data_IF_868615230588
#
_entry.id   IF_868615230588
#
_cell.length_a   1.000
_cell.length_b   1.000
_cell.length_c   1.000
_cell.angle_alpha   90.00
_cell.angle_beta   90.00
_cell.angle_gamma   90.00
#
_symmetry.space_group_name_H-M   'P 1'
#
loop_
_entity.id
_entity.type
_entity.pdbx_description
1 polymer ?
#
# COMPACT_ATOMS: atom_id res chain seq x y z
N UNK A 1 -2.27 -7.50 -7.88
CA UNK A 1 -2.39 -8.56 -6.57
C UNK A 1 -2.61 -9.81 -7.12
N UNK A 2 -3.28 -10.45 -8.01
CA UNK A 2 -3.34 -11.71 -8.76
C UNK A 2 -2.39 -12.28 -9.36
N UNK A 3 -1.23 -11.05 -10.20
CA UNK A 3 -0.36 -11.57 -10.85
C UNK A 3 0.51 -11.89 -9.89
N UNK A 4 1.01 -11.10 -8.74
CA UNK A 4 2.16 -11.64 -7.36
C UNK A 4 1.56 -13.07 -6.85
N UNK A 5 0.53 -13.07 -7.13
CA UNK A 5 0.18 -14.61 -5.79
C UNK A 5 0.44 -15.79 -6.89
N UNK A 6 0.07 -15.48 -8.33
CA UNK A 6 0.70 -16.76 -9.52
C UNK A 6 1.60 -17.02 -9.73
N UNK A 7 2.14 -15.65 -8.81
CA UNK A 7 4.28 -15.96 -9.44
C UNK A 7 4.65 -16.38 -7.95
N UNK A 8 4.14 -16.17 -6.90
CA UNK A 8 5.18 -16.56 -5.58
C UNK A 8 4.25 -18.66 -5.63
N UNK A 9 3.39 -18.77 -6.27
CA UNK A 9 2.42 -20.23 -6.58
C UNK A 9 3.64 -21.05 -7.68
N UNK A 10 3.81 -20.08 -8.42
CA UNK A 10 5.16 -20.50 -9.39
C UNK A 10 6.19 -20.85 -8.83
N UNK A 11 6.84 -19.78 -7.98
CA UNK A 11 8.04 -20.10 -7.60
C UNK A 11 8.13 -21.03 -6.25
N UNK A 12 7.26 -21.15 -6.07
CA UNK A 12 7.13 -22.30 -4.72
C UNK A 12 7.58 -23.51 -5.37
N UNK A 13 6.46 -24.00 -6.66
CA UNK A 13 6.67 -25.23 -7.93
C UNK A 13 7.86 -25.72 -8.30
N UNK A 14 8.11 -24.06 -8.52
CA UNK A 14 9.77 -24.32 -9.37
C UNK A 14 10.71 -24.50 -8.66
N UNK A 15 10.48 -24.20 -7.53
CA UNK A 15 11.55 -24.02 -6.25
C UNK A 15 11.67 -25.77 -5.38
N UNK A 16 10.25 -26.54 -5.22
CA UNK A 16 10.30 -27.68 -4.89
C UNK A 16 10.93 -28.56 -6.29
N UNK A 17 10.44 -28.99 -7.89
CA UNK A 17 11.18 -29.09 -8.68
C UNK A 17 12.53 -28.61 -9.03
N UNK A 18 13.07 -27.74 -8.79
CA UNK A 18 14.49 -27.69 -8.51
C UNK A 18 15.31 -28.75 -7.62
N UNK A 19 14.77 -28.12 -6.67
CA UNK A 19 15.60 -29.17 -5.10
C UNK A 19 15.37 -30.53 -5.11
N UNK A 20 14.28 -30.98 -6.28
CA UNK A 20 13.98 -32.25 -6.69
C UNK A 20 15.38 -32.84 -7.43
N UNK A 21 15.12 -32.10 -8.21
CA UNK A 21 16.44 -32.06 -9.22
C UNK A 21 17.63 -32.26 -9.34
N UNK A 22 17.93 -31.24 -8.28
CA UNK A 22 19.35 -31.16 -7.68
C UNK A 22 19.93 -32.07 -6.45
N UNK A 23 18.88 -32.86 -6.21
CA UNK A 23 18.98 -34.10 -5.33
C UNK A 23 19.09 -35.58 -5.74
N UNK A 24 18.39 -35.80 -6.92
CA UNK A 24 18.88 -36.63 -7.83
C UNK A 24 19.82 -36.56 -8.57
N UNK A 25 20.29 -35.66 -9.36
CA UNK A 25 21.32 -35.25 -10.03
C UNK A 25 22.53 -34.79 -9.57
N UNK A 26 23.57 -35.21 -9.76
CA UNK A 26 25.15 -34.93 -8.94
C UNK A 26 25.32 -33.81 -10.09
N UNK A 27 24.78 -32.56 -9.71
CA UNK A 27 24.90 -31.17 -10.50
C UNK A 27 26.48 -30.33 -10.24
N UNK A 28 27.26 -30.12 -10.99
CA UNK A 28 28.31 -29.27 -10.46
C UNK A 28 27.87 -27.87 -9.53
N UNK A 29 28.53 -27.02 -9.04
CA UNK A 29 28.08 -26.16 -8.28
C UNK A 29 27.66 -25.09 -9.63
N UNK A 30 27.82 -24.57 -10.28
CA UNK A 30 27.61 -23.52 -11.47
C UNK A 30 26.09 -24.51 -11.86
N UNK A 31 26.00 -25.68 -12.08
CA UNK A 31 24.83 -25.90 -12.52
C UNK A 31 23.98 -26.02 -12.06
N UNK A 32 23.81 -25.99 -10.32
CA UNK A 32 23.07 -26.14 -9.38
C UNK A 32 22.72 -24.53 -9.11
N UNK A 33 23.74 -23.42 -8.92
CA UNK A 33 23.38 -21.80 -9.49
C UNK A 33 22.47 -21.89 -10.30
N UNK A 34 22.94 -21.85 -11.71
CA UNK A 34 22.16 -21.72 -12.68
C UNK A 34 20.50 -22.13 -12.37
N UNK A 35 19.96 -23.35 -11.81
CA UNK A 35 18.97 -24.23 -11.43
C UNK A 35 18.08 -22.99 -10.51
N UNK A 36 18.91 -22.72 -9.48
CA UNK A 36 18.05 -21.95 -8.59
C UNK A 36 17.94 -21.00 -8.66
N UNK A 37 18.76 -20.46 -10.35
CA UNK A 37 18.92 -18.86 -10.26
C UNK A 37 18.08 -18.44 -11.07
N UNK A 38 17.19 -19.73 -11.59
CA UNK A 38 15.39 -19.54 -12.15
C UNK A 38 14.45 -18.91 -11.37
N UNK A 39 14.46 -19.78 -10.14
CA UNK A 39 12.89 -19.26 -8.96
C UNK A 39 13.60 -17.93 -8.57
N UNK A 40 15.04 -17.83 -8.41
CA UNK A 40 14.76 -17.19 -7.60
C UNK A 40 14.93 -15.31 -8.13
N UNK A 41 15.20 -15.74 -9.55
CA UNK A 41 14.74 -14.30 -10.15
C UNK A 41 12.80 -14.17 -10.76
N UNK A 42 12.52 -15.28 -10.61
CA UNK A 42 10.72 -15.28 -10.85
C UNK A 42 10.33 -15.00 -9.43
N UNK A 43 10.63 -14.88 -8.41
CA UNK A 43 10.37 -14.34 -6.90
C UNK A 43 10.90 -13.35 -7.14
N UNK A 44 12.31 -12.63 -7.18
CA UNK A 44 12.75 -11.38 -6.66
C UNK A 44 13.19 -10.29 -7.39
N UNK A 45 12.63 -10.56 -8.81
CA UNK A 45 13.34 -9.63 -9.40
C UNK A 45 13.04 -7.65 -9.58
N UNK A 46 11.13 -7.94 -9.23
CA UNK A 46 11.48 -6.77 -8.73
C UNK A 46 12.13 -5.70 -7.34
N UNK A 47 12.31 -6.88 -6.58
CA UNK A 47 12.72 -6.60 -5.44
C UNK A 47 14.39 -6.21 -6.05
N UNK A 48 14.67 -7.26 -6.23
CA UNK A 48 16.53 -6.48 -6.45
C UNK A 48 16.54 -5.44 -7.98
N UNK A 49 15.61 -4.71 -8.65
CA UNK A 49 15.19 -3.99 -9.13
C UNK A 49 14.98 -2.77 -8.42
N UNK A 50 14.63 -2.53 -7.37
CA UNK A 50 14.00 -1.78 -6.55
C UNK A 50 15.02 -1.42 -5.13
N UNK A 51 15.67 -2.38 -4.84
CA UNK A 51 17.11 -2.09 -4.19
C UNK A 51 17.90 -1.48 -4.96
N UNK A 52 18.19 -1.66 -6.53
CA UNK A 52 19.41 -1.12 -7.38
C UNK A 52 18.90 0.22 -7.27
N UNK A 53 17.70 0.71 -8.12
CA UNK A 53 16.61 1.99 -8.11
C UNK A 53 17.30 2.99 -6.48
N UNK A 54 17.00 2.32 -5.65
CA UNK A 54 17.39 2.43 -3.81
C UNK A 54 19.18 3.28 -3.80
N UNK A 55 20.10 2.01 -4.42
CA UNK A 55 21.14 2.76 -4.17
C UNK A 55 21.54 4.05 -5.83
N UNK A 56 20.71 3.91 -6.22
CA UNK A 56 21.46 5.13 -7.22
C UNK A 56 20.77 6.65 -6.88
N UNK A 57 20.03 6.03 -6.20
CA UNK A 57 18.87 7.22 -4.99
C UNK A 57 20.02 7.87 -3.89
N UNK A 58 20.49 7.06 -3.38
CA UNK A 58 21.45 7.00 -2.15
C UNK A 58 20.59 6.59 -0.88
N UNK A 59 19.36 6.16 -1.23
CA UNK A 59 18.53 5.45 0.27
C UNK A 59 19.08 4.11 0.22
N UNK A 60 20.23 3.78 0.67
CA UNK A 60 21.00 2.63 0.53
C UNK A 60 20.74 1.38 1.83
N UNK A 61 19.52 1.68 2.32
CA UNK A 61 19.52 1.56 3.99
C UNK A 61 17.48 0.96 4.18
N UNK A 62 16.85 0.25 3.16
CA UNK A 62 15.28 -0.26 2.91
C UNK A 62 15.43 -1.36 3.15
N UNK A 63 14.23 -1.72 3.64
CA UNK A 63 14.41 -3.57 3.59
C UNK A 63 14.66 -4.39 2.44
N UNK A 64 14.13 -3.58 1.00
CA UNK A 64 14.98 -4.73 -0.39
C UNK A 64 16.17 -4.47 -0.34
N UNK A 65 16.51 -3.32 -0.05
CA UNK A 65 18.42 -3.77 0.01
C UNK A 65 19.00 -4.79 1.04
N UNK A 66 18.48 -4.74 2.06
CA UNK A 66 18.51 -5.53 3.06
C UNK A 66 19.07 -6.86 2.49
N UNK A 67 17.63 -7.45 1.91
CA UNK A 67 16.89 -8.47 1.81
C UNK A 67 17.84 -8.75 0.31
N UNK A 68 17.85 -8.23 -0.37
CA UNK A 68 19.15 -8.50 -1.55
C UNK A 68 20.44 -8.90 -1.36
N UNK A 69 20.84 -8.24 -0.58
CA UNK A 69 22.34 -8.68 0.03
C UNK A 69 22.18 -9.41 0.74
N UNK A 70 21.16 -9.91 1.37
CA UNK A 70 21.08 -11.33 2.08
C UNK A 70 21.15 -12.50 1.07
N UNK A 71 20.19 -12.22 0.44
CA UNK A 71 19.92 -13.74 -0.77
C UNK A 71 21.03 -13.81 -1.69
N UNK A 72 21.43 -12.66 -2.25
CA UNK A 72 22.70 -12.55 -3.10
C UNK A 72 23.93 -13.55 -2.80
N UNK A 73 23.80 -12.92 -0.98
CA UNK A 73 24.99 -13.58 -0.28
C UNK A 73 24.95 -14.65 0.08
N UNK A 74 23.89 -15.38 0.13
CA UNK A 74 23.58 -16.95 0.40
C UNK A 74 23.73 -17.79 -0.76
N UNK A 75 23.41 -17.07 -1.97
CA UNK A 75 23.77 -17.69 -3.51
C UNK A 75 25.28 -17.24 -3.44
N UNK A 76 26.14 -16.68 -2.77
CA UNK A 76 27.72 -16.81 -3.33
C UNK A 76 28.10 -17.57 -2.37
N UNK A 77 28.40 -17.66 -1.31
CA UNK A 77 28.58 -18.33 -0.36
C UNK A 77 29.25 -19.45 -0.43
N UNK A 78 28.48 -20.49 -1.55
CA UNK A 78 28.54 -21.85 -1.99
C UNK A 78 30.00 -21.84 -2.90
N UNK A 79 30.95 -20.85 -3.01
CA UNK A 79 31.58 -20.28 -3.88
C UNK A 79 32.87 -20.33 -2.84
N UNK A 80 33.05 -19.82 -1.63
CA UNK A 80 33.82 -20.13 -0.71
C UNK A 80 34.68 -21.36 -0.38
N UNK A 81 35.92 -21.46 0.27
CA UNK A 81 36.07 -22.45 0.65
C UNK A 81 35.51 -23.22 1.82
N UNK A 82 35.29 -24.44 1.47
CA UNK A 82 35.25 -25.21 2.81
C UNK A 82 33.34 -24.88 3.33
N UNK A 83 32.11 -23.85 1.98
CA UNK A 83 31.35 -23.91 2.28
C UNK A 83 30.64 -24.77 1.56
N UNK A 84 29.04 -25.16 2.37
CA UNK A 84 28.35 -25.62 1.53
C UNK A 84 27.54 -24.57 0.74
N UNK A 85 26.69 -25.09 -0.39
CA UNK A 85 26.00 -23.98 -0.87
C UNK A 85 24.86 -24.09 -0.65
N UNK A 86 24.08 -22.78 -0.34
CA UNK A 86 22.70 -22.32 0.44
C UNK A 86 21.75 -21.49 -0.58
N UNK A 87 21.81 -22.24 -1.93
CA UNK A 87 21.15 -21.79 -2.75
C UNK A 87 19.06 -22.36 -2.80
N UNK A 88 19.07 -23.34 -2.18
CA UNK A 88 17.66 -23.20 -1.66
C UNK A 88 17.26 -22.57 -0.69
N UNK A 89 18.24 -21.74 0.55
CA UNK A 89 17.52 -21.00 1.26
C UNK A 89 17.52 -19.74 1.04
N UNK A 90 18.37 -19.38 -0.16
CA UNK A 90 18.07 -18.22 -0.54
C UNK A 90 16.69 -17.84 -1.65
N UNK A 91 16.44 -18.26 -2.42
CA UNK A 91 15.30 -18.51 -2.92
C UNK A 91 13.58 -18.82 -2.09
N UNK A 92 14.44 -19.41 -0.95
CA UNK A 92 12.76 -19.76 0.54
C UNK A 92 12.88 -18.31 1.03
N UNK A 93 14.11 -17.64 1.24
CA UNK A 93 13.99 -16.27 1.96
C UNK A 93 13.29 -15.46 1.40
N UNK A 94 13.64 -15.48 -0.29
CA UNK A 94 13.01 -14.12 -1.36
C UNK A 94 11.65 -14.87 -1.34
N UNK A 95 11.22 -16.16 -1.45
CA UNK A 95 9.87 -16.19 -1.59
C UNK A 95 8.82 -15.98 -0.37
N UNK A 96 9.65 -16.36 0.61
CA UNK A 96 9.38 -15.84 1.93
C UNK A 96 8.58 -14.49 2.35
N UNK A 97 9.64 -13.50 1.99
CA UNK A 97 9.75 -11.75 1.70
C UNK A 97 8.57 -11.25 0.67
N UNK A 98 8.50 -12.00 -0.67
CA UNK A 98 6.75 -12.18 -1.95
C UNK A 98 5.93 -12.25 -0.54
N UNK A 99 5.64 -13.05 -0.07
CA UNK A 99 4.75 -13.64 0.69
C UNK A 99 3.92 -12.51 1.40
N UNK A 100 5.09 -11.93 2.61
CA UNK A 100 4.53 -10.70 3.47
C UNK A 100 4.03 -9.45 3.07
N UNK A 101 5.39 -9.50 1.76
CA UNK A 101 4.75 -8.03 0.81
C UNK A 101 3.16 -8.61 0.23
N UNK A 102 3.07 -9.71 -0.50
CA UNK A 102 1.47 -9.92 -0.39
C UNK A 102 0.56 -9.40 0.22
N UNK A 103 0.74 -9.90 1.67
CA UNK A 103 -0.17 -9.83 2.71
C UNK A 103 -0.43 -8.01 3.25
N UNK A 104 0.51 -7.03 2.57
CA UNK A 104 0.84 -5.83 3.13
C UNK A 104 -0.27 -5.41 2.53
N UNK A 105 0.00 -5.61 1.00
CA UNK A 105 -0.35 -5.17 -0.28
C UNK A 105 -2.09 -5.70 -0.14
N UNK A 106 -2.41 -6.65 0.26
CA UNK A 106 -3.92 -6.85 0.50
C UNK A 106 -4.60 -5.54 1.70
N UNK A 107 -3.75 -5.98 2.79
CA UNK A 107 -4.29 -5.00 3.83
C UNK A 107 -4.63 -3.75 3.55
N UNK A 108 -3.34 -3.17 2.55
CA UNK A 108 -3.19 -1.63 2.44
C UNK A 108 -4.63 -1.17 1.36
N UNK A 109 -4.58 -2.44 0.25
CA UNK A 109 -5.20 -2.31 -0.69
C UNK A 109 -7.65 -2.09 -0.49
N UNK A 110 -7.44 -2.70 1.05
CA UNK A 110 -8.59 -2.75 1.32
C UNK A 110 -9.08 -1.24 1.95
N UNK A 111 -7.66 -0.73 2.48
CA UNK A 111 -8.13 1.02 2.61
C UNK A 111 -8.44 1.98 1.69
N UNK A 112 -7.71 1.68 0.95
CA UNK A 112 -7.19 2.78 -0.48
C UNK A 112 -9.06 2.98 -1.17
N UNK A 113 -9.46 1.73 -1.23
CA UNK A 113 -11.04 1.27 -1.87
C UNK A 113 -12.20 2.47 -0.92
N UNK A 114 -11.91 2.30 0.17
CA UNK A 114 -13.06 3.09 1.03
C UNK A 114 -12.63 4.27 0.99
N UNK A 115 -11.01 5.43 0.36
CA UNK A 115 -11.20 6.38 0.42
C UNK A 115 -11.32 6.97 -0.92
N UNK A 116 -11.24 5.65 -2.18
CA UNK A 116 -11.85 5.91 -3.26
C UNK A 116 -13.10 6.47 -3.84
N UNK A 117 -13.61 5.60 -3.04
CA UNK A 117 -15.32 5.55 -2.91
C UNK A 117 -15.62 6.96 -1.88
N UNK A 118 -14.82 7.51 -1.55
CA UNK A 118 -15.19 9.32 -0.85
C UNK A 118 -14.81 10.12 -1.80
N UNK A 119 -13.46 10.23 -2.81
CA UNK A 119 -13.50 10.95 -3.62
C UNK A 119 -14.67 10.66 -4.54
N UNK A 120 -14.82 9.87 -5.12
CA UNK A 120 -16.34 10.11 -5.82
C UNK A 120 -17.72 10.79 -5.48
N UNK A 121 -17.43 11.55 -4.29
CA UNK A 121 -18.39 12.42 -3.57
C UNK A 121 -18.28 13.68 -4.49
N UNK A 122 -17.21 14.05 -4.86
CA UNK A 122 -16.96 15.47 -5.67
C UNK A 122 -17.81 15.25 -7.15
N UNK A 123 -18.96 16.46 -7.14
CA UNK A 123 -19.47 16.56 -8.37
C UNK A 123 -18.68 17.40 -9.46
N UNK A 124 -18.59 16.49 -10.78
CA UNK A 124 -18.12 16.88 -11.72
C UNK A 124 -18.57 18.37 -12.28
N UNK A 125 -19.73 18.96 -12.23
CA UNK A 125 -20.29 20.10 -12.60
C UNK A 125 -21.61 19.78 -11.91
N UNK A 126 -22.23 21.63 -12.28
CA UNK A 126 -23.63 21.95 -11.68
C UNK A 126 -24.60 22.50 -12.69
N UNK A 127 -25.53 22.35 -13.03
CA UNK A 127 -26.30 22.82 -13.91
C UNK A 127 -27.01 24.38 -13.67
N UNK A 128 -26.77 25.04 -13.69
CA UNK A 128 -27.09 26.81 -13.16
C UNK A 128 -28.22 27.17 -14.04
N UNK A 129 -29.06 27.60 -13.13
CA UNK A 129 -30.33 28.89 -14.06
C UNK A 129 -29.70 29.83 -14.56
N UNK A 130 -29.97 30.27 -15.70
CA UNK A 130 -30.07 32.20 -16.09
C UNK A 130 -30.87 32.40 -17.02
N UNK A 131 -31.75 32.95 -16.56
CA UNK A 131 -32.97 33.66 -17.04
C UNK A 131 -33.72 32.03 -17.38
N UNK A 132 -33.85 32.14 -18.54
CA UNK A 132 -34.81 31.10 -19.41
C UNK A 132 -34.08 30.00 -19.88
N UNK A 133 -32.40 29.94 -19.86
CA UNK A 133 -31.94 28.93 -20.14
C UNK A 133 -30.87 27.78 -18.53
N UNK A 134 -30.66 26.71 -18.81
CA UNK A 134 -29.77 25.89 -17.59
C UNK A 134 -28.56 25.68 -18.69
N UNK A 135 -27.58 26.62 -17.90
CA UNK A 135 -26.33 26.53 -18.30
C UNK A 135 -25.52 25.44 -17.61
N UNK A 136 -24.47 24.59 -18.08
CA UNK A 136 -23.49 23.67 -17.09
C UNK A 136 -22.07 24.51 -16.94
N UNK A 137 -22.15 24.40 -15.60
CA UNK A 137 -20.98 25.08 -15.24
C UNK A 137 -19.85 24.35 -13.70
N UNK A 138 -18.85 25.02 -13.95
CA UNK A 138 -18.12 24.19 -12.85
C UNK A 138 -18.64 24.24 -11.00
N UNK A 139 -18.76 23.17 -10.53
CA UNK A 139 -19.28 23.82 -8.73
C UNK A 139 -18.57 25.21 -8.10
N UNK A 140 -17.22 25.22 -8.85
CA UNK A 140 -16.49 26.64 -7.86
C UNK A 140 -16.60 27.74 -8.32
N UNK A 141 -17.57 27.99 -9.51
CA UNK A 141 -17.40 29.22 -10.75
C UNK A 141 -19.47 29.32 -10.25
N UNK A 142 -19.66 29.12 -9.44
CA UNK A 142 -21.31 28.78 -8.91
C UNK A 142 -21.31 29.56 -7.43
N UNK A 143 -22.21 30.46 -7.60
CA UNK A 143 -22.29 31.39 -6.69
C UNK A 143 -23.45 31.94 -5.72
N UNK A 144 -22.97 31.73 -3.90
CA UNK A 144 -24.15 31.98 -3.09
C UNK A 144 -25.55 32.72 -3.64
N UNK A 145 -26.47 32.19 -3.43
CA UNK A 145 -28.27 32.53 -4.17
C UNK A 145 -28.75 32.27 -5.55
N UNK A 146 -27.35 31.65 -6.31
CA UNK A 146 -27.76 30.81 -8.01
C UNK A 146 -28.63 29.86 -7.76
N UNK A 147 -29.34 29.40 -8.50
CA UNK A 147 -30.43 28.46 -8.41
C UNK A 147 -29.76 27.46 -9.54
N UNK A 148 -29.67 25.89 -9.02
CA UNK A 148 -29.41 25.57 -9.12
C UNK A 148 -30.21 23.85 -10.06
N UNK A 149 -29.83 23.46 -11.53
CA UNK A 149 -31.38 22.21 -11.43
C UNK A 149 -30.42 20.69 -11.35
N UNK A 150 -31.33 19.93 -10.78
CA UNK A 150 -30.70 18.53 -10.10
C UNK A 150 -31.37 18.01 -10.81
N UNK A 151 -31.21 16.97 -12.09
CA UNK A 151 -32.00 15.80 -12.73
C UNK A 151 -31.48 14.62 -11.98
N UNK A 152 -32.28 13.74 -12.21
CA UNK A 152 -32.42 12.06 -11.49
C UNK A 152 -31.43 11.89 -11.85
N UNK A 153 -30.27 10.86 -11.24
CA UNK A 153 -29.02 10.12 -11.50
C UNK A 153 -27.35 11.28 -11.45
N UNK A 154 -28.05 12.83 -11.17
CA UNK A 154 -27.13 13.30 -10.89
C UNK A 154 -26.54 13.88 -9.57
N UNK A 155 -25.43 14.07 -9.29
CA UNK A 155 -24.84 14.60 -7.49
C UNK A 155 -25.57 15.50 -7.46
N UNK A 156 -25.77 16.44 -6.17
CA UNK A 156 -26.42 17.21 -5.63
C UNK A 156 -24.89 18.07 -5.69
N UNK A 157 -24.67 19.07 -6.42
CA UNK A 157 -23.15 19.76 -6.50
C UNK A 157 -22.92 20.90 -5.64
N UNK A 158 -23.90 21.24 -4.59
CA UNK A 158 -23.76 22.13 -3.90
C UNK A 158 -24.43 22.17 -3.04
N UNK A 159 -24.30 22.74 -1.66
CA UNK A 159 -25.49 22.72 -0.44
C UNK A 159 -26.21 23.63 -0.49
N UNK A 160 -27.75 23.82 -0.43
CA UNK A 160 -28.65 24.42 -0.76
C UNK A 160 -29.79 23.92 -0.05
N UNK A 161 -30.97 25.43 -0.29
CA UNK A 161 -32.24 25.23 -0.36
C UNK A 161 -33.30 24.50 -1.21
N UNK A 162 -34.32 23.72 -1.77
CA UNK A 162 -34.91 23.32 -2.58
C UNK A 162 -35.76 24.43 -2.56
N UNK A 163 -36.30 24.85 -3.60
CA UNK A 163 -37.14 25.56 -4.05
C UNK A 163 -38.47 24.98 -4.60
N UNK A 164 -38.09 24.31 -5.41
CA UNK A 164 -39.14 23.37 -6.17
C UNK A 164 -38.75 22.29 -6.02
N UNK A 165 -39.60 21.35 -6.40
CA UNK A 165 -39.52 19.76 -6.89
C UNK A 165 -39.57 18.91 -5.96
N UNK A 166 -40.02 17.51 -5.52
CA UNK A 166 -39.79 16.76 -4.88
C UNK A 166 -38.97 15.41 -5.18
N UNK A 167 -38.28 15.05 -4.77
CA UNK A 167 -37.46 13.55 -5.07
C UNK A 167 -37.15 12.66 -3.71
N UNK A 168 -36.22 12.27 -3.89
CA UNK A 168 -35.60 10.88 -3.05
C UNK A 168 -33.97 11.27 -2.85
N UNK A 169 -33.50 11.39 -2.03
CA UNK A 169 -32.07 11.67 -2.27
C UNK A 169 -31.29 10.58 -1.27
N UNK A 170 -30.11 9.56 -2.35
CA UNK A 170 -29.60 8.77 -1.46
C UNK A 170 -28.13 9.68 -0.89
N UNK A 171 -28.24 9.05 0.07
CA UNK A 171 -27.61 9.99 1.21
C UNK A 171 -26.52 8.68 2.05
N UNK A 172 -26.56 7.73 1.25
CA UNK A 172 -25.47 6.63 2.35
C UNK A 172 -24.20 7.07 1.87
N UNK A 173 -23.46 7.56 1.19
CA UNK A 173 -21.99 8.02 1.21
C UNK A 173 -21.82 8.97 2.33
N UNK A 174 -22.93 9.95 2.62
CA UNK A 174 -22.55 10.61 3.73
C UNK A 174 -23.51 10.82 5.16
N UNK A 175 -24.00 9.87 5.43
CA UNK A 175 -24.74 9.54 6.58
C UNK A 175 -24.63 8.01 7.01
N UNK A 176 -24.46 7.33 5.94
CA UNK A 176 -24.67 6.12 6.44
C UNK A 176 -25.74 5.47 6.40
N UNK A 177 -27.37 5.65 6.16
CA UNK A 177 -27.84 5.38 6.18
C UNK A 177 -28.64 5.06 4.92
N UNK A 178 -28.92 3.27 4.91
CA UNK A 178 -29.61 3.17 3.59
C UNK A 178 -30.00 3.39 2.87
N UNK A 179 -31.57 4.08 3.86
CA UNK A 179 -32.81 4.35 3.17
C UNK A 179 -33.03 6.10 2.51
N UNK A 180 -33.11 5.66 1.14
CA UNK A 180 -33.64 6.94 0.88
C UNK A 180 -34.08 8.06 1.32
N UNK A 181 -33.56 9.36 1.35
CA UNK A 181 -34.49 10.46 1.97
C UNK A 181 -35.34 11.10 0.83
N UNK A 182 -36.55 11.53 1.39
CA UNK A 182 -37.63 11.87 0.64
C UNK A 182 -37.40 13.80 1.05
N UNK A 183 -37.41 14.45 -0.04
CA UNK A 183 -36.97 15.78 -0.36
C UNK A 183 -37.88 17.00 -0.51
N UNK A 184 -38.86 17.74 -0.23
CA UNK A 184 -39.68 18.57 -0.97
C UNK A 184 -38.72 19.90 -0.95
N UNK A 185 -39.60 20.75 -1.37
CA UNK A 185 -39.67 22.13 -1.22
C UNK A 185 -39.99 22.40 0.48
N UNK A 186 -38.51 23.81 0.64
CA UNK A 186 -38.09 24.00 1.61
C UNK A 186 -37.39 23.21 2.46
N UNK A 187 -37.18 21.98 1.86
CA UNK A 187 -35.96 20.94 2.71
C UNK A 187 -34.67 21.50 2.26
N UNK A 188 -33.76 21.42 3.10
CA UNK A 188 -32.03 21.46 2.92
C UNK A 188 -31.65 20.17 2.42
N UNK A 189 -30.96 20.34 1.14
CA UNK A 189 -30.13 19.33 0.54
C UNK A 189 -28.25 19.48 0.66
N UNK A 190 -27.51 18.47 0.90
CA UNK A 190 -26.62 18.40 0.67
C UNK A 190 -25.61 17.95 -0.43
N UNK A 191 -24.82 18.69 -0.78
CA UNK A 191 -23.63 18.66 -1.82
C UNK A 191 -23.01 16.89 -1.68
N UNK A 192 -23.16 16.18 -2.53
CA UNK A 192 -22.70 14.81 -2.66
C UNK A 192 -23.33 14.10 -2.77
N UNK A 193 -24.65 13.91 -2.54
CA UNK A 193 -26.36 12.90 -2.22
C UNK A 193 -26.50 12.84 -3.96
N UNK A 194 -26.93 12.10 -4.29
CA UNK A 194 -27.52 11.55 -5.50
C UNK A 194 -29.10 11.41 -5.33
N UNK A 195 -28.97 12.13 -6.52
CA UNK A 195 -30.63 12.81 -6.58
C UNK A 195 -31.18 11.41 -7.38
N UNK A 196 -32.17 10.48 -7.02
CA UNK A 196 -32.88 9.17 -7.95
C UNK A 196 -34.32 9.59 -8.50
N UNK A 197 -35.14 10.36 -7.84
CA UNK A 197 -36.40 10.34 -9.03
C UNK A 197 -37.16 11.93 -9.52
N UNK A 198 -37.04 12.61 -8.31
CA UNK A 198 -37.36 13.99 -8.86
C UNK A 198 -36.38 14.81 -9.69
N UNK A 199 -36.81 15.89 -10.96
CA UNK A 199 -35.88 17.33 -10.97
C UNK A 199 -36.53 18.31 -9.55
N UNK A 200 -35.34 18.82 -9.12
CA UNK A 200 -35.14 19.73 -7.98
C UNK A 200 -34.29 20.93 -8.42
N UNK A 201 -35.05 22.07 -8.38
CA UNK A 201 -34.38 23.35 -8.19
C UNK A 201 -34.10 23.96 -7.19
N UNK A 202 -32.46 24.19 -6.74
CA UNK A 202 -32.10 24.17 -5.69
C UNK A 202 -31.44 25.71 -5.64
N UNK A 203 -31.54 26.87 -4.22
CA UNK A 203 -31.02 28.00 -4.15
C UNK A 203 -29.76 27.42 -3.32
N UNK A 204 -28.54 27.88 -3.95
CA UNK A 204 -27.35 27.66 -3.37
C UNK A 204 -27.40 28.67 -2.39
N UNK A 205 -26.63 28.05 -1.34
CA UNK A 205 -26.90 28.74 0.45
C UNK A 205 -25.40 28.79 0.78
N UNK A 206 -24.23 28.05 0.54
CA UNK A 206 -22.80 28.19 0.86
C UNK A 206 -22.09 28.00 -0.55
N UNK A 207 -20.80 28.41 -0.60
CA UNK A 207 -19.65 28.64 -1.68
C UNK A 207 -18.96 27.16 -1.43
N UNK A 208 -18.72 26.76 -2.81
CA UNK A 208 -18.18 25.05 -3.05
C UNK A 208 -17.24 25.10 -2.22
N UNK A 209 -15.90 25.80 -1.80
CA UNK A 209 -15.21 25.17 -0.93
C UNK A 209 -15.93 25.07 0.90
N UNK A 210 -16.92 25.57 0.82
CA UNK A 210 -17.65 25.35 2.77
C UNK A 210 -18.70 24.46 2.44
N UNK A 211 -18.66 23.62 1.30
CA UNK A 211 -20.01 22.74 0.82
C UNK A 211 -20.03 21.46 1.83
N UNK A 212 -20.40 20.91 1.87
CA UNK A 212 -20.68 19.55 2.64
C UNK A 212 -19.40 18.55 1.80
N UNK A 213 -19.92 17.90 1.04
CA UNK A 213 -18.91 17.52 0.06
C UNK A 213 -16.95 18.04 0.07
N UNK A 214 -16.91 19.35 -0.06
CA UNK A 214 -15.89 19.77 -0.24
C UNK A 214 -14.94 19.16 1.33
N UNK A 215 -15.83 19.56 2.50
CA UNK A 215 -15.34 19.56 3.66
C UNK A 215 -15.21 18.45 4.07
N UNK A 216 -16.00 17.25 3.22
CA UNK A 216 -15.67 15.76 3.94
C UNK A 216 -14.13 15.40 3.07
N UNK A 217 -13.63 16.18 1.52
CA UNK A 217 -12.72 15.44 1.17
C UNK A 217 -11.17 16.39 1.77
N UNK A 218 -11.67 17.12 2.22
CA UNK A 218 -10.33 18.07 3.21
C UNK A 218 -10.37 17.58 3.87
N UNK A 219 -11.12 16.95 4.76
CA UNK A 219 -11.09 16.00 5.82
C UNK A 219 -10.53 14.77 5.54
N UNK A 220 -10.53 14.02 4.64
CA UNK A 220 -9.70 12.69 4.03
C UNK A 220 -8.91 13.45 3.70
N UNK A 221 -8.04 14.06 2.82
CA UNK A 221 -7.09 15.16 2.54
C UNK A 221 -6.26 15.27 3.73
N UNK A 222 -6.58 15.36 4.32
CA UNK A 222 -5.48 16.10 5.69
C UNK A 222 -5.34 15.08 6.49
N UNK A 223 -6.62 13.69 6.79
CA UNK A 223 -6.50 12.12 7.87
C UNK A 223 -5.01 11.52 6.46
N UNK A 224 -5.28 11.81 5.22
CA UNK A 224 -3.63 11.12 4.79
C UNK A 224 -2.57 11.80 4.75
N UNK A 225 -2.47 12.80 5.30
CA UNK A 225 -1.15 13.73 5.96
C UNK A 225 -0.99 13.37 7.00
N UNK A 226 -1.77 12.94 7.56
CA UNK A 226 -1.90 12.30 9.22
C UNK A 226 -1.38 11.28 9.45
N UNK A 227 -1.32 10.37 8.40
CA UNK A 227 -0.57 8.96 8.45
C UNK A 227 0.47 9.15 8.07
N UNK A 228 1.43 10.08 8.00
CA UNK A 228 2.59 10.35 7.69
C UNK A 228 3.32 10.06 9.05
N UNK A 229 2.97 10.47 10.15
CA UNK A 229 3.29 9.78 11.80
C UNK A 229 4.07 8.23 11.44
N UNK A 230 2.75 7.44 11.31
CA UNK A 230 3.24 5.69 11.78
C UNK A 230 4.50 5.39 10.55
N UNK A 231 4.04 6.11 9.38
CA UNK A 231 5.01 5.66 8.49
C UNK A 231 6.33 6.57 8.43
N UNK A 232 6.37 7.98 9.01
CA UNK A 232 7.30 8.64 9.32
C UNK A 232 7.88 7.99 10.43
N UNK A 233 7.88 7.10 11.52
CA UNK A 233 8.12 6.26 12.33
C UNK A 233 8.61 5.24 12.04
N UNK A 234 8.23 4.35 11.39
CA UNK A 234 8.86 3.16 10.75
C UNK A 234 10.12 3.46 9.55
N UNK A 235 10.11 4.44 9.05
CA UNK A 235 10.99 5.17 8.03
C UNK A 235 12.27 5.48 9.06
N UNK A 236 11.52 6.19 9.97
CA UNK A 236 12.83 6.36 10.88
C UNK A 236 13.39 5.81 11.43
N UNK A 237 12.69 4.50 11.91
CA UNK A 237 13.21 3.11 12.60
C UNK A 237 13.98 2.61 11.76
N UNK A 238 13.95 2.75 10.60
CA UNK A 238 14.74 1.59 9.48
C UNK A 238 16.32 2.51 9.80
N UNK A 239 16.11 3.68 9.14
CA UNK A 239 17.53 4.31 9.34
C UNK A 239 18.13 4.44 9.87
N UNK A 240 18.23 4.20 11.22
CA UNK A 240 18.98 3.92 12.49
C UNK A 240 19.30 2.47 12.13
N UNK A 241 18.14 1.62 12.31
CA UNK A 241 18.57 0.24 12.24
C UNK A 241 19.16 -0.50 11.95
N UNK A 242 19.15 -0.43 9.79
CA UNK A 242 19.73 -1.04 8.92
C UNK A 242 20.69 -0.81 9.16
N UNK A 243 21.51 0.37 9.34
CA UNK A 243 23.19 0.39 9.20
C UNK A 243 23.45 0.02 11.23
N UNK A 244 22.83 -0.12 11.81
CA UNK A 244 23.43 -0.98 12.81
C UNK A 244 23.44 -2.56 12.44
N UNK A 245 22.35 -2.78 12.19
CA UNK A 245 22.59 -3.93 11.38
C UNK A 245 23.75 -4.82 10.42
N UNK A 246 23.52 -3.69 9.64
CA UNK A 246 24.04 -4.45 8.73
C UNK A 246 25.85 -4.26 9.19
N UNK A 247 26.03 -2.96 9.94
CA UNK A 247 27.70 -2.94 10.78
C UNK A 247 27.47 -4.01 11.89
N UNK A 248 26.62 -4.48 12.70
CA UNK A 248 26.88 -5.79 13.34
C UNK A 248 27.00 -7.06 12.42
N UNK A 249 26.46 -6.98 11.40
CA UNK A 249 26.82 -8.40 10.08
C UNK A 249 28.08 -8.48 9.65
N UNK A 250 28.65 -7.20 9.43
CA UNK A 250 30.04 -6.91 8.99
C UNK A 250 30.67 -7.14 9.99
N UNK A 251 30.55 -6.89 11.31
CA UNK A 251 31.81 -7.07 12.44
C UNK A 251 31.89 -8.28 12.42
N UNK A 252 30.50 -9.33 12.35
CA UNK A 252 30.22 -10.75 13.27
C UNK A 252 31.02 -11.61 11.74
N UNK A 253 31.32 -11.18 10.67
CA UNK A 253 31.47 -12.00 9.42
C UNK A 253 33.55 -11.99 9.46
N UNK A 254 33.70 -10.99 10.36
CA UNK A 254 35.23 -10.02 10.07
C UNK A 254 35.88 -10.18 11.38
N UNK A 255 35.24 -10.35 12.49
CA UNK A 255 35.99 -9.76 13.44
C UNK A 255 36.44 -11.27 14.35
N UNK A 256 35.55 -12.28 14.50
CA UNK A 256 35.92 -13.39 15.03
C UNK A 256 37.03 -14.20 13.97
N UNK A 257 36.79 -14.21 12.86
CA UNK A 257 37.68 -14.90 12.44
C UNK A 257 39.20 -14.44 12.45
N UNK A 258 39.26 -13.09 12.44
CA UNK A 258 40.66 -12.63 12.83
C UNK A 258 41.23 -12.89 14.37
N UNK A 259 40.56 -13.14 14.87
CA UNK A 259 40.90 -13.64 16.75
C UNK A 259 41.14 -14.97 17.06
N UNK A 260 40.61 -16.13 15.93
CA UNK A 260 40.54 -17.27 15.27
C UNK A 260 42.27 -17.94 15.51
N UNK A 261 43.04 -17.53 15.26
CA UNK A 261 43.88 -17.82 14.19
C UNK A 261 44.43 -18.59 13.04
N UNK A 262 43.02 -19.12 12.28
CA UNK A 262 43.24 -19.29 11.21
C UNK A 262 41.81 -18.57 10.48
N UNK A 263 42.63 -17.82 9.68
CA UNK A 263 41.27 -16.64 8.73
C UNK A 263 40.40 -17.05 7.88
N UNK A 264 41.50 -18.10 6.75
CA UNK A 264 41.16 -18.29 5.74
C UNK A 264 40.02 -20.03 5.79
N UNK A 265 40.06 -20.56 7.20
CA UNK A 265 39.46 -21.96 7.59
C UNK A 265 38.22 -21.27 7.85
N UNK A 266 38.09 -20.63 8.87
CA UNK A 266 37.01 -19.98 9.60
C UNK A 266 35.78 -18.73 8.77
N UNK A 267 36.20 -18.36 7.64
CA UNK A 267 35.73 -17.12 7.18
C UNK A 267 34.45 -17.69 6.15
N UNK A 268 34.55 -18.23 5.83
CA UNK A 268 33.21 -18.78 5.10
C UNK A 268 31.89 -19.48 6.14
N UNK A 269 32.52 -20.09 7.42
CA UNK A 269 31.36 -20.07 8.45
C UNK A 269 31.03 -18.98 9.24
N UNK A 270 31.83 -17.87 9.27
CA UNK A 270 31.14 -16.37 9.89
C UNK A 270 30.72 -15.98 9.11
N UNK A 271 30.69 -15.66 7.63
CA UNK A 271 30.38 -15.07 6.38
C UNK A 271 28.72 -15.86 6.35
N UNK A 272 28.79 -16.97 6.64
CA UNK A 272 27.24 -17.23 6.28
C UNK A 272 26.53 -17.02 7.59
N UNK A 273 27.17 -17.21 9.14
CA UNK A 273 26.24 -16.56 9.96
C UNK A 273 25.76 -15.07 10.21
N UNK A 274 26.65 -14.51 9.76
CA UNK A 274 26.93 -12.69 9.38
C UNK A 274 25.35 -13.05 8.59
N UNK A 275 25.25 -13.34 7.34
CA UNK A 275 24.33 -13.30 5.99
C UNK A 275 22.99 -13.91 6.89
N UNK A 276 23.04 -14.99 7.62
CA UNK A 276 21.76 -15.17 8.28
C UNK A 276 21.28 -14.60 9.73
N UNK A 277 22.26 -13.85 10.36
CA UNK A 277 21.80 -12.79 11.19
C UNK A 277 21.17 -11.78 10.57
N UNK A 278 21.54 -11.34 9.17
CA UNK A 278 20.66 -10.28 8.22
C UNK A 278 19.41 -10.31 8.13
N UNK A 279 19.21 -11.76 7.78
CA UNK A 279 18.00 -12.48 7.46
C UNK A 279 17.25 -12.50 8.39
N UNK A 280 17.81 -12.90 10.04
CA UNK A 280 16.53 -13.18 11.21
C UNK A 280 16.37 -11.37 11.58
N UNK A 281 17.56 -10.62 11.36
CA UNK A 281 16.97 -9.18 11.65
C UNK A 281 16.32 -8.55 10.89
N UNK A 282 15.99 -9.04 9.77
CA UNK A 282 14.69 -7.78 9.35
C UNK A 282 13.50 -7.66 10.13
N UNK A 283 13.10 -6.60 10.21
CA UNK A 283 11.99 -6.41 11.17
C UNK A 283 10.54 -6.15 9.96
N UNK A 284 10.41 -8.00 9.62
CA UNK A 284 9.10 -7.83 9.10
C UNK A 284 8.11 -7.91 9.47
N UNK A 285 8.04 -8.72 10.65
CA UNK A 285 6.58 -8.53 11.67
C UNK A 285 6.49 -6.97 12.20
N UNK A 286 7.44 -5.95 11.92
CA UNK A 286 6.84 -4.89 12.92
C UNK A 286 6.18 -4.17 11.47
N UNK A 287 6.64 -3.98 10.28
CA UNK A 287 6.50 -3.78 9.09
C UNK A 287 5.09 -4.16 9.04
N UNK A 288 4.88 -5.51 8.49
CA UNK A 288 3.63 -5.51 8.15
C UNK A 288 2.25 -5.82 9.63
N UNK A 289 3.16 -5.36 10.85
CA UNK A 289 1.85 -5.28 11.89
C UNK A 289 1.28 -4.30 12.15
N UNK A 290 2.22 -3.31 12.40
CA UNK A 290 1.66 -1.46 12.41
C UNK A 290 0.82 -1.30 11.06
N UNK A 291 0.98 -1.54 9.78
CA UNK A 291 -0.30 -0.91 8.90
C UNK A 291 -1.44 -2.32 9.22
N UNK A 292 -1.86 -3.40 9.54
CA UNK A 292 -2.27 -4.34 9.75
C UNK A 292 -3.11 -3.83 11.35
N UNK A 293 -2.87 -3.47 11.91
CA UNK A 293 -3.56 -3.17 13.04
C UNK A 293 -4.34 -1.95 12.99
N UNK A 294 -3.39 -0.65 12.54
CA UNK A 294 -4.16 0.20 12.14
C UNK A 294 -5.33 -0.14 11.41
N UNK A 295 -5.26 -0.98 10.21
CA UNK A 295 -6.27 -1.20 8.87
C UNK A 295 -7.38 -2.09 9.62
N UNK A 296 -6.56 -2.78 10.58
CA UNK A 296 -7.89 -3.55 11.30
C UNK A 296 -8.71 -2.80 12.10
N UNK A 297 -8.38 -2.25 12.89
CA UNK A 297 -8.27 -1.15 13.75
C UNK A 297 -10.21 -0.26 13.25
N UNK A 298 -9.53 0.81 12.28
CA UNK A 298 -9.81 1.34 11.60
C UNK A 298 -11.31 0.85 10.79
N UNK A 299 -10.95 -0.84 10.04
CA UNK A 299 -11.93 -1.46 9.69
C UNK A 299 -13.01 -2.09 10.37
N UNK A 300 -12.74 -2.50 12.04
CA UNK A 300 -13.52 -2.62 13.03
C UNK A 300 -14.62 -1.81 13.23
N UNK A 301 -14.05 -0.51 13.53
CA UNK A 301 -14.45 0.37 14.09
C UNK A 301 -15.56 1.09 13.50
N UNK A 302 -14.89 1.16 11.69
CA UNK A 302 -15.84 1.32 10.62
C UNK A 302 -17.62 0.40 10.60
N UNK A 303 -17.05 -0.72 10.64
CA UNK A 303 -18.25 -1.93 10.65
C UNK A 303 -19.32 -1.65 11.39
N UNK A 304 -18.86 -0.80 12.64
CA UNK A 304 -19.81 -0.78 13.87
C UNK A 304 -20.35 0.69 13.90
N UNK A 305 -20.13 1.57 12.51
CA UNK A 305 -20.47 2.50 12.52
C UNK A 305 -20.02 4.24 13.39
N UNK A 306 -18.80 3.57 13.55
CA UNK A 306 -17.58 4.67 13.81
C UNK A 306 -17.18 4.89 13.47
N UNK A 307 -16.86 6.27 13.13
CA UNK A 307 -15.51 6.81 11.76
C UNK A 307 -15.12 7.58 12.91
N UNK A 308 -13.57 6.85 12.78
CA UNK A 308 -12.43 7.05 13.39
C UNK A 308 -11.54 8.25 12.24
N UNK A 309 -11.50 9.11 13.06
CA UNK A 309 -10.99 10.79 12.96
C UNK A 309 -9.73 10.41 13.34
N UNK A 310 -8.77 10.43 12.08
CA UNK A 310 -6.98 10.64 12.55
C UNK A 310 -6.39 11.48 13.20
#
# INVERSE_FOLDING_TARGET
>A
NKKKLYRIIATAVLLVAVYIIDRNTALPLWGSLLLYLVPYLTAGYDILLEAGESILHGEVFDEDFLMSIATIGALCIGFLPDAEPEFPEAVFVMLFFQVGELFQELAEGKSRRSITQLMDLRPDSANVEQGSEVITAKPEDVSVGEIIVIKPGEKVPMDGIVLEGTSSLNTVVLTGESAPRTIRAGDSVLSGCVNLSGVLRVKVTKPFGESTAAKILNLVENASENKSRSETFIAKFARYYTPIVVGAAVILAFLPPLFSGNFSGNIASWMYRALMFLVVSCPCALVISVPLTFFGGIGGASKNGILVKG
#
